data_IF_327622792828
#
_entry.id   IF_327622792828
#
_cell.length_a   1.000
_cell.length_b   1.000
_cell.length_c   1.000
_cell.angle_alpha   90.00
_cell.angle_beta   90.00
_cell.angle_gamma   90.00
#
_symmetry.space_group_name_H-M   'P 1'
#
loop_
_entity.id
_entity.type
_entity.pdbx_description
1 polymer ?
#
# COMPACT_ATOMS: atom_id res chain seq x y z
N UNK A 1 -8.96 17.50 29.82
CA UNK A 1 -9.54 18.57 28.64
C UNK A 1 -7.67 19.00 27.81
N UNK A 2 -6.51 19.06 28.36
CA UNK A 2 -5.71 19.36 27.23
C UNK A 2 -4.81 18.76 26.35
N UNK A 3 -5.21 17.45 26.39
CA UNK A 3 -4.48 16.56 25.42
C UNK A 3 -5.24 16.27 24.12
N UNK A 4 -7.13 16.61 24.35
CA UNK A 4 -7.86 16.06 23.06
C UNK A 4 -6.95 17.09 22.09
N UNK A 5 -7.44 18.40 22.33
CA UNK A 5 -7.20 19.39 21.49
C UNK A 5 -5.76 19.38 21.07
N UNK A 6 -4.81 18.83 21.50
CA UNK A 6 -3.26 19.02 20.74
C UNK A 6 -3.35 17.58 19.97
N UNK A 7 -3.89 16.44 19.99
CA UNK A 7 -3.92 15.21 19.25
C UNK A 7 -4.34 15.90 18.03
N UNK A 8 -5.88 16.41 17.71
CA UNK A 8 -6.47 16.88 17.14
C UNK A 8 -5.45 18.11 16.00
N UNK A 9 -4.36 18.84 16.62
CA UNK A 9 -3.67 19.60 16.29
C UNK A 9 -2.46 19.29 15.54
N UNK A 10 -1.78 18.24 15.64
CA UNK A 10 -0.96 17.48 15.40
C UNK A 10 -1.49 16.68 14.18
N UNK A 11 -2.46 16.00 14.22
CA UNK A 11 -3.40 14.92 12.91
C UNK A 11 -3.57 16.31 12.01
N UNK A 12 -3.86 17.38 12.09
CA UNK A 12 -3.59 18.47 11.01
C UNK A 12 -2.31 18.59 10.28
N UNK A 13 -1.29 18.49 11.19
CA UNK A 13 -0.08 18.62 10.70
C UNK A 13 0.53 17.51 9.75
N UNK A 14 0.14 16.68 10.27
CA UNK A 14 0.29 15.43 9.73
C UNK A 14 -0.22 14.81 8.55
N UNK A 15 -1.52 15.45 8.31
CA UNK A 15 -2.35 15.14 7.29
C UNK A 15 -2.51 16.03 6.28
N UNK A 16 -1.31 16.04 5.62
CA UNK A 16 -1.20 17.38 4.21
C UNK A 16 -1.42 16.77 3.17
N UNK A 17 -1.13 15.44 2.89
CA UNK A 17 -0.84 14.55 1.87
C UNK A 17 0.30 13.96 1.74
N UNK A 18 1.25 14.70 2.35
CA UNK A 18 2.89 14.18 2.30
C UNK A 18 2.63 12.49 2.10
N UNK A 19 3.97 11.96 1.83
CA UNK A 19 4.11 10.45 1.94
C UNK A 19 4.85 10.34 3.00
N UNK A 20 5.25 8.87 3.60
CA UNK A 20 5.91 8.66 4.36
C UNK A 20 6.80 8.20 4.92
N UNK A 21 7.69 7.39 4.69
CA UNK A 21 8.63 6.41 4.77
C UNK A 21 7.41 5.53 6.14
N UNK A 22 7.71 4.06 6.37
CA UNK A 22 7.55 3.30 7.03
C UNK A 22 8.20 3.83 8.25
N UNK A 23 9.50 3.98 8.34
CA UNK A 23 10.16 4.70 9.85
C UNK A 23 9.43 5.83 10.19
N UNK A 24 9.50 6.78 8.93
CA UNK A 24 8.60 7.75 9.76
C UNK A 24 7.32 7.92 10.44
N UNK A 25 6.40 7.34 9.81
CA UNK A 25 5.67 7.35 10.13
C UNK A 25 5.49 6.26 11.62
N UNK A 26 6.49 5.68 11.89
CA UNK A 26 6.60 4.94 12.97
C UNK A 26 6.96 6.26 14.12
N UNK A 27 8.19 6.96 13.81
CA UNK A 27 8.03 7.90 14.32
C UNK A 27 7.51 9.10 14.90
N UNK A 28 6.54 9.08 14.03
CA UNK A 28 5.39 10.39 14.12
C UNK A 28 4.32 9.39 14.99
N UNK A 29 4.11 8.34 15.46
CA UNK A 29 3.15 7.30 15.91
C UNK A 29 2.11 7.37 15.17
N UNK A 30 2.04 6.93 13.36
CA UNK A 30 0.89 6.94 12.42
C UNK A 30 1.01 5.43 12.17
N UNK A 31 1.90 4.45 12.68
CA UNK A 31 1.64 3.47 12.58
C UNK A 31 2.40 2.34 14.12
N UNK A 32 2.32 1.71 13.93
CA UNK A 32 2.17 0.54 15.47
C UNK A 32 3.66 0.39 15.91
N UNK A 33 3.72 -0.63 14.69
CA UNK A 33 5.27 -1.29 14.35
C UNK A 33 5.88 -1.69 12.82
N UNK A 34 7.30 -1.54 12.91
CA UNK A 34 7.27 -2.12 11.14
C UNK A 34 7.44 -3.62 10.74
N UNK A 35 7.16 -4.08 9.86
CA UNK A 35 7.26 -6.01 9.77
C UNK A 35 6.55 -5.94 8.06
N UNK A 36 6.97 -6.88 8.01
CA UNK A 36 6.48 -7.52 6.53
C UNK A 36 4.93 -8.48 6.55
N UNK A 37 4.24 -9.01 5.88
CA UNK A 37 2.88 -9.15 5.68
C UNK A 37 2.82 -10.14 6.66
N UNK A 38 3.59 -11.25 6.87
CA UNK A 38 4.12 -12.62 7.47
C UNK A 38 3.36 -12.40 8.87
N UNK A 39 4.97 -11.40 9.74
CA UNK A 39 4.79 -10.98 11.01
C UNK A 39 3.57 -9.75 11.51
N UNK A 40 2.86 -9.52 10.74
CA UNK A 40 1.34 -8.97 10.54
C UNK A 40 0.43 -10.24 11.42
N UNK A 41 0.59 -10.92 10.06
CA UNK A 41 -0.78 -12.07 10.67
C UNK A 41 -0.08 -12.52 11.45
N UNK A 42 1.09 -12.94 12.11
CA UNK A 42 1.96 -13.97 13.17
C UNK A 42 1.02 -13.35 14.54
N UNK A 43 0.97 -11.66 14.72
CA UNK A 43 0.98 -10.62 15.74
C UNK A 43 -0.82 -11.29 15.87
N UNK A 44 -1.40 -10.82 14.67
CA UNK A 44 -3.07 -11.34 14.56
C UNK A 44 -3.52 -12.49 14.54
N UNK A 45 -2.66 -13.18 14.91
CA UNK A 45 -2.89 -14.64 15.16
C UNK A 45 -2.78 -14.94 16.26
N UNK A 46 -1.92 -14.56 17.22
CA UNK A 46 -1.55 -13.94 18.68
C UNK A 46 -2.76 -12.98 19.08
N UNK A 47 -2.54 -12.23 18.71
CA UNK A 47 -3.86 -11.37 19.20
C UNK A 47 -5.23 -11.90 19.02
N UNK A 48 -5.62 -13.42 18.29
CA UNK A 48 -6.67 -13.83 18.52
C UNK A 48 -6.91 -15.22 18.72
N UNK A 49 -5.78 -15.35 19.64
CA UNK A 49 -6.02 -16.67 20.47
C UNK A 49 -5.92 -17.97 18.90
N UNK A 50 -5.06 -17.80 18.25
CA UNK A 50 -4.83 -19.08 17.21
C UNK A 50 -3.92 -19.63 17.71
N UNK A 51 -3.73 -21.09 18.14
CA UNK A 51 -2.83 -21.57 18.55
C UNK A 51 -2.02 -22.78 17.25
N UNK A 52 -2.77 -23.02 16.14
CA UNK A 52 -2.52 -23.68 14.94
C UNK A 52 -2.40 -22.24 13.96
N UNK A 53 -1.30 -22.63 12.45
CA UNK A 53 -1.25 -22.07 11.64
C UNK A 53 -2.68 -21.53 11.28
N UNK A 54 -2.16 -19.91 11.32
CA UNK A 54 -3.64 -18.94 10.67
C UNK A 54 -4.03 -19.31 9.30
N UNK A 55 -5.49 -19.91 9.27
CA UNK A 55 -6.12 -19.74 7.96
C UNK A 55 -6.19 -18.43 7.22
N UNK A 56 -5.15 -17.86 6.04
CA UNK A 56 -5.28 -16.76 5.32
C UNK A 56 -6.10 -16.80 4.23
N UNK A 57 -7.17 -16.13 4.27
CA UNK A 57 -7.74 -15.96 3.08
C UNK A 57 -7.79 -14.98 2.73
N UNK A 58 -7.51 -14.53 1.05
CA UNK A 58 -7.46 -13.93 0.17
C UNK A 58 -8.63 -14.28 -0.78
N UNK A 59 -9.70 -12.32 -1.11
CA UNK A 59 -10.70 -12.37 -1.49
C UNK A 59 -10.27 -11.42 -3.27
N UNK A 60 -10.21 -12.61 -4.13
CA UNK A 60 -10.18 -11.86 -5.35
C UNK A 60 -11.01 -10.81 -5.94
N UNK A 61 -10.22 -9.50 -6.15
CA UNK A 61 -11.06 -8.67 -6.57
C UNK A 61 -11.56 -9.16 -8.00
N UNK A 62 -12.67 -9.79 -7.80
CA UNK A 62 -13.30 -10.72 -9.53
C UNK A 62 -13.90 -9.25 -10.07
N UNK A 63 -12.86 -8.79 -11.26
CA UNK A 63 -13.41 -7.35 -11.93
C UNK A 63 -14.95 -8.51 -12.43
N UNK A 64 -16.12 -7.43 -12.40
CA UNK A 64 -17.34 -7.37 -13.17
C UNK A 64 -17.28 -7.76 -14.09
N UNK A 65 -18.73 -9.04 -14.74
CA UNK A 65 -18.79 -9.09 -16.05
C UNK A 65 -18.80 -7.49 -17.00
N UNK A 66 -19.18 -6.66 -16.40
CA UNK A 66 -19.45 -5.18 -16.96
C UNK A 66 -18.25 -4.60 -16.86
N UNK A 67 -17.24 -4.85 -15.98
CA UNK A 67 -15.80 -4.66 -16.24
C UNK A 67 -15.03 -4.97 -17.34
N UNK A 68 -14.89 -6.34 -17.31
CA UNK A 68 -14.55 -6.82 -18.60
C UNK A 68 -14.87 -6.86 -19.86
N UNK A 69 -16.14 -6.46 -20.23
CA UNK A 69 -17.05 -6.08 -21.34
C UNK A 69 -16.69 -4.55 -21.47
N UNK A 70 -17.06 -3.92 -20.96
CA UNK A 70 -16.75 -2.22 -21.37
C UNK A 70 -15.25 -2.03 -20.88
N UNK A 71 -14.48 -2.55 -20.64
CA UNK A 71 -12.90 -3.05 -20.68
C UNK A 71 -12.37 -3.41 -22.01
N UNK A 72 -13.07 -4.68 -22.90
CA UNK A 72 -12.47 -4.84 -24.01
C UNK A 72 -13.12 -4.48 -25.34
N UNK A 73 -14.39 -3.50 -24.84
CA UNK A 73 -14.58 -1.95 -26.43
C UNK A 73 -14.37 -1.11 -26.19
N UNK A 74 -13.13 -1.17 -24.77
CA UNK A 74 -12.79 1.00 -25.17
C UNK A 74 -11.16 0.43 -24.84
N UNK A 75 -10.62 -0.30 -25.44
CA UNK A 75 -9.54 -0.77 -25.53
C UNK A 75 -8.57 -0.76 -26.62
N UNK A 76 -7.75 0.27 -27.37
CA UNK A 76 -7.58 0.32 -28.70
C UNK A 76 -6.50 -0.49 -28.97
N UNK A 77 -6.70 -1.29 -29.92
CA UNK A 77 -6.22 -2.30 -30.80
C UNK A 77 -4.94 -2.06 -31.02
N UNK A 78 -3.70 -1.68 -30.13
CA UNK A 78 -2.41 -1.79 -30.35
C UNK A 78 -1.23 -2.43 -29.52
N UNK A 79 -0.11 -2.59 -29.70
CA UNK A 79 0.47 -3.14 -28.96
C UNK A 79 1.30 -2.41 -27.80
N UNK A 80 1.24 -2.56 -26.79
CA UNK A 80 1.41 -1.58 -25.46
C UNK A 80 2.99 -1.32 -25.57
N UNK A 81 2.90 0.03 -26.13
CA UNK A 81 4.31 0.76 -26.27
C UNK A 81 4.95 0.92 -25.20
N UNK A 82 6.12 1.05 -25.08
CA UNK A 82 7.59 0.73 -24.18
C UNK A 82 7.11 1.62 -23.06
N UNK A 83 6.06 3.29 -23.43
CA UNK A 83 5.67 3.61 -22.12
C UNK A 83 4.75 3.04 -21.13
N UNK A 84 3.80 2.15 -21.69
CA UNK A 84 2.62 1.49 -20.70
C UNK A 84 3.16 0.57 -20.13
N UNK A 85 4.47 -0.57 -20.69
CA UNK A 85 5.49 -0.91 -19.97
C UNK A 85 6.38 -0.69 -18.56
N UNK A 86 6.89 0.92 -19.22
CA UNK A 86 7.27 1.73 -17.83
C UNK A 86 6.59 2.26 -16.78
N UNK A 87 4.72 2.20 -17.35
CA UNK A 87 3.91 2.48 -16.23
C UNK A 87 4.15 3.64 -15.53
N UNK A 88 5.11 4.80 -16.02
CA UNK A 88 5.21 6.04 -14.82
C UNK A 88 4.05 6.60 -14.94
N UNK A 89 2.92 6.17 -14.89
CA UNK A 89 1.88 6.30 -14.43
C UNK A 89 1.79 6.51 -12.64
N UNK A 90 2.65 7.42 -12.47
CA UNK A 90 2.77 7.67 -11.34
C UNK A 90 2.49 6.82 -9.82
N UNK A 91 2.79 5.74 -10.23
CA UNK A 91 3.10 5.18 -8.77
C UNK A 91 4.46 5.42 -8.46
N UNK A 92 4.39 6.27 -7.53
CA UNK A 92 5.75 6.76 -6.45
C UNK A 92 5.94 5.63 -5.82
N UNK A 93 7.36 4.71 -6.55
CA UNK A 93 7.61 3.17 -6.04
C UNK A 93 9.53 4.04 -5.84
N UNK A 94 10.10 3.37 -4.82
CA UNK A 94 11.19 3.89 -4.81
C UNK A 94 12.36 2.42 -5.57
N UNK A 95 12.33 3.13 -6.69
CA UNK A 95 13.39 2.19 -7.90
C UNK A 95 14.91 2.35 -7.23
N UNK A 96 15.68 0.80 -6.62
CA UNK A 96 16.92 0.83 -7.12
C UNK A 96 17.34 0.97 -8.11
N UNK A 97 17.88 1.73 -8.88
CA UNK A 97 18.49 2.09 -10.39
C UNK A 97 20.13 2.38 -10.17
N UNK A 98 20.44 1.07 -10.71
CA UNK A 98 22.14 0.46 -10.52
C UNK A 98 22.47 0.93 -12.13
N UNK A 99 23.82 2.44 -11.90
CA UNK A 99 23.78 2.85 -13.15
C UNK A 99 25.41 2.39 -13.27
N UNK A 100 25.34 1.92 -14.53
CA UNK A 100 26.93 1.18 -14.36
C UNK A 100 27.89 2.30 -14.93
N UNK A 101 29.34 1.93 -13.86
CA UNK A 101 30.09 3.69 -13.93
C UNK A 101 30.54 2.81 -15.03
N UNK A 102 30.99 3.80 -16.56
CA UNK A 102 31.68 3.98 -17.32
C UNK A 102 33.00 3.78 -17.56
#
# INVERSE_FOLDING_TARGET
LHRGFFLVALLWELADGRVYTGQQALELGLVDELGNLSEAVDLAAEMGGIVEEPRIIEYPATPSLREIIFGSLSAPTGLPSLNQFLDIERRFSIHYLYVEPF
#
